data_IF_888318220753
#
_entry.id   IF_888318220753
#
_cell.length_a   1.000
_cell.length_b   1.000
_cell.length_c   1.000
_cell.angle_alpha   90.00
_cell.angle_beta   90.00
_cell.angle_gamma   90.00
#
_symmetry.space_group_name_H-M   'P 1'
#
loop_
_entity.id
_entity.type
_entity.pdbx_description
1 polymer ?
#
# COMPACT_ATOMS: atom_id res chain seq x y z
N UNK A 1 -36.33 34.48 0.91
CA UNK A 1 -36.13 32.84 0.14
C UNK A 1 -35.01 32.46 0.63
N UNK A 2 -33.13 32.18 0.38
CA UNK A 2 -32.00 31.60 0.73
C UNK A 2 -32.08 32.22 2.02
N UNK A 3 -32.33 33.38 2.52
CA UNK A 3 -31.88 34.23 3.92
C UNK A 3 -32.90 33.86 4.97
N UNK A 4 -34.53 33.04 4.59
CA UNK A 4 -35.29 32.79 5.27
C UNK A 4 -34.87 31.14 6.00
N UNK A 5 -34.21 30.33 5.24
CA UNK A 5 -34.01 29.33 5.61
C UNK A 5 -32.46 29.36 6.25
N UNK A 6 -31.66 29.78 7.21
CA UNK A 6 -30.80 30.10 7.64
C UNK A 6 -31.07 29.44 9.51
N UNK A 7 -30.44 28.35 9.38
CA UNK A 7 -30.31 28.25 10.60
C UNK A 7 -29.24 27.51 11.50
N UNK A 8 -29.28 27.30 12.62
CA UNK A 8 -28.25 26.96 13.44
C UNK A 8 -27.86 25.36 12.52
N UNK A 9 -26.11 25.00 12.80
CA UNK A 9 -25.69 23.57 12.64
C UNK A 9 -26.51 23.06 13.60
N UNK A 10 -26.83 21.10 13.27
CA UNK A 10 -26.99 20.51 14.04
C UNK A 10 -26.14 20.37 15.31
N UNK A 11 -26.93 19.61 16.37
CA UNK A 11 -26.23 19.46 17.78
C UNK A 11 -24.86 19.12 17.42
N UNK A 12 -24.80 18.12 16.64
CA UNK A 12 -23.65 17.06 16.31
C UNK A 12 -22.68 17.68 16.15
N UNK A 13 -22.52 19.21 15.22
CA UNK A 13 -21.54 19.66 14.46
C UNK A 13 -21.48 20.83 16.11
N UNK A 14 -22.50 21.25 16.52
CA UNK A 14 -22.28 22.59 17.28
C UNK A 14 -21.87 21.99 18.99
N UNK A 15 -22.31 20.90 19.25
CA UNK A 15 -21.24 20.15 20.52
C UNK A 15 -19.97 20.10 20.73
N UNK A 16 -18.97 20.02 19.40
CA UNK A 16 -17.61 19.90 19.30
C UNK A 16 -17.08 20.98 19.44
N UNK A 17 -17.84 22.29 18.62
CA UNK A 17 -17.18 23.58 18.62
C UNK A 17 -17.52 23.79 20.10
N UNK A 18 -18.78 23.85 20.52
CA UNK A 18 -18.86 24.83 22.20
C UNK A 18 -17.84 24.27 23.15
N UNK A 19 -17.38 23.05 22.99
CA UNK A 19 -16.94 22.33 23.66
C UNK A 19 -15.19 22.84 23.41
N UNK A 20 -14.53 22.70 22.62
CA UNK A 20 -13.32 23.15 21.44
C UNK A 20 -13.49 24.71 22.19
N UNK A 21 -14.30 25.58 22.27
CA UNK A 21 -14.19 26.97 22.59
C UNK A 21 -13.71 27.29 23.96
N UNK A 22 -14.96 26.31 24.74
CA UNK A 22 -14.92 25.91 26.07
C UNK A 22 -13.43 26.34 26.80
N UNK A 23 -12.73 24.90 25.81
CA UNK A 23 -11.22 24.59 26.17
C UNK A 23 -10.11 25.39 26.08
N UNK A 24 -10.29 26.23 25.00
CA UNK A 24 -9.53 27.38 24.23
C UNK A 24 -9.76 28.53 25.09
N UNK A 25 -10.17 28.83 26.45
CA UNK A 25 -10.23 29.40 27.63
C UNK A 25 -9.02 29.39 28.56
N UNK A 26 -8.42 30.39 28.48
CA UNK A 26 -6.76 30.47 29.39
C UNK A 26 -6.93 29.96 30.84
N UNK A 27 -8.46 29.76 31.62
CA UNK A 27 -8.48 28.95 32.40
C UNK A 27 -7.64 27.64 32.62
N UNK A 28 -8.37 26.97 31.79
CA UNK A 28 -8.07 25.52 31.10
C UNK A 28 -6.13 25.16 31.01
N UNK A 29 -5.44 26.36 30.92
CA UNK A 29 -3.93 25.74 30.99
C UNK A 29 -3.71 26.70 32.64
N UNK A 30 -4.13 27.05 32.97
CA UNK A 30 -3.42 28.05 34.30
C UNK A 30 -3.38 27.31 35.47
N UNK A 31 -4.14 26.37 35.33
CA UNK A 31 -5.27 25.69 36.26
C UNK A 31 -4.23 24.54 37.07
N UNK A 32 -3.81 24.31 38.40
CA UNK A 32 -4.56 25.08 39.70
C UNK A 32 -4.69 26.68 39.74
N UNK A 33 -3.80 27.33 39.30
CA UNK A 33 -3.48 28.80 39.87
C UNK A 33 -4.90 29.50 39.35
N UNK A 34 -5.66 29.92 39.59
CA UNK A 34 -6.59 31.01 38.82
C UNK A 34 -5.68 32.47 38.78
N UNK A 35 -5.05 32.76 37.92
CA UNK A 35 -4.31 34.10 38.20
C UNK A 35 -3.81 34.58 35.93
N UNK A 36 -4.97 34.81 35.56
CA UNK A 36 -4.93 35.33 34.49
C UNK A 36 -3.62 35.97 34.16
N UNK A 37 -2.77 36.73 34.77
CA UNK A 37 -1.79 37.48 34.46
C UNK A 37 -0.78 36.92 35.10
N UNK A 38 -0.57 35.83 35.63
CA UNK A 38 0.95 34.90 35.76
C UNK A 38 1.00 33.88 35.08
N UNK A 39 3.03 33.60 34.61
CA UNK A 39 2.74 32.44 33.86
C UNK A 39 2.63 31.02 34.26
N UNK A 40 2.23 31.08 35.81
CA UNK A 40 2.21 29.92 36.59
C UNK A 40 1.10 29.17 35.83
N UNK A 41 0.96 27.69 35.34
CA UNK A 41 -0.14 26.80 35.15
C UNK A 41 0.69 25.30 34.81
N UNK A 42 0.35 24.59 34.49
CA UNK A 42 0.64 23.09 34.87
C UNK A 42 0.77 22.70 33.08
N UNK A 43 0.83 23.56 32.09
CA UNK A 43 1.41 23.89 30.82
C UNK A 43 2.43 23.94 30.87
N UNK A 44 3.05 25.05 31.35
CA UNK A 44 4.20 25.97 31.90
C UNK A 44 5.65 24.82 32.27
N UNK A 45 4.70 24.56 33.16
CA UNK A 45 5.80 23.16 34.23
C UNK A 45 6.25 22.05 32.94
N UNK A 46 5.31 21.48 31.81
CA UNK A 46 5.81 21.03 30.99
C UNK A 46 6.53 21.48 29.83
N UNK A 47 6.41 22.31 29.59
CA UNK A 47 7.09 23.37 28.75
C UNK A 47 8.20 24.02 29.15
N UNK A 48 9.28 23.29 29.83
CA UNK A 48 10.82 23.36 30.30
C UNK A 48 11.95 23.97 29.01
N UNK A 49 12.32 25.05 29.31
CA UNK A 49 13.47 25.69 27.98
C UNK A 49 14.64 24.79 28.47
N UNK A 50 14.87 23.66 27.40
CA UNK A 50 16.42 23.55 27.59
C UNK A 50 17.08 24.14 26.68
N UNK A 51 18.95 24.25 27.08
CA UNK A 51 19.89 24.71 26.37
C UNK A 51 20.10 23.34 24.85
N UNK A 52 20.25 25.07 23.37
CA UNK A 52 20.40 24.52 22.36
C UNK A 52 21.67 23.75 22.38
N UNK A 53 21.61 22.65 21.56
CA UNK A 53 22.53 21.47 21.05
C UNK A 53 23.65 22.49 20.11
N UNK A 54 23.35 23.91 19.74
CA UNK A 54 24.49 24.23 18.54
C UNK A 54 25.17 25.23 19.59
N UNK A 55 26.73 24.96 19.14
CA UNK A 55 28.06 25.71 19.35
C UNK A 55 27.35 27.33 19.07
N UNK A 56 27.63 27.78 20.65
CA UNK A 56 27.71 29.48 20.06
C UNK A 56 26.14 30.00 20.33
N UNK A 57 24.85 28.93 20.58
CA UNK A 57 23.53 29.78 20.88
C UNK A 57 23.80 30.58 22.53
N UNK A 58 22.99 31.53 22.80
CA UNK A 58 22.77 32.02 23.93
C UNK A 58 22.02 30.68 24.78
N UNK A 59 22.92 30.39 26.00
CA UNK A 59 21.73 29.53 27.49
C UNK A 59 20.35 30.18 27.39
N UNK A 60 19.28 29.06 27.47
CA UNK A 60 18.07 28.84 27.93
C UNK A 60 17.55 30.37 28.90
N UNK A 61 18.31 30.04 29.99
CA UNK A 61 18.66 30.62 31.34
C UNK A 61 19.09 32.64 30.62
N UNK A 62 20.00 32.68 29.53
CA UNK A 62 20.35 33.96 29.66
C UNK A 62 18.98 34.85 28.78
N UNK A 63 18.24 34.04 27.76
CA UNK A 63 17.42 34.00 26.77
C UNK A 63 15.86 34.21 27.92
N UNK A 64 15.38 33.80 29.06
CA UNK A 64 14.49 33.85 29.89
C UNK A 64 14.71 35.28 30.43
N UNK A 65 16.02 35.54 31.05
CA UNK A 65 16.57 36.56 31.69
C UNK A 65 16.47 37.98 31.06
N UNK A 66 16.22 37.68 29.87
CA UNK A 66 16.41 39.29 28.44
C UNK A 66 15.01 39.11 28.43
N UNK A 67 13.90 37.81 28.10
CA UNK A 67 12.49 37.78 28.08
C UNK A 67 11.76 38.62 29.22
N UNK A 68 12.28 38.41 30.45
CA UNK A 68 11.77 39.03 31.63
C UNK A 68 11.84 40.48 31.06
N UNK A 69 12.90 40.79 31.55
CA UNK A 69 12.72 42.81 30.76
C UNK A 69 11.88 42.97 29.34
N UNK A 70 11.96 42.08 28.99
CA UNK A 70 11.38 42.91 27.57
C UNK A 70 10.06 42.35 27.38
N UNK A 71 9.13 41.87 28.23
CA UNK A 71 7.84 40.82 28.19
C UNK A 71 6.74 41.82 28.06
N UNK A 72 7.12 42.90 29.09
CA UNK A 72 5.84 43.96 28.79
C UNK A 72 5.67 44.99 27.39
N UNK A 73 7.29 45.34 26.85
CA UNK A 73 7.02 45.97 25.46
C UNK A 73 6.92 44.93 24.53
N UNK A 74 6.83 43.92 24.60
CA UNK A 74 6.90 42.71 23.65
C UNK A 74 5.05 42.60 23.27
N UNK A 75 4.53 42.54 24.47
CA UNK A 75 3.31 42.40 25.31
C UNK A 75 2.01 43.40 24.56
N UNK A 76 2.70 44.50 24.77
CA UNK A 76 1.94 45.50 23.91
C UNK A 76 2.40 45.65 22.53
N UNK A 77 3.15 45.52 22.05
CA UNK A 77 3.67 45.75 20.60
C UNK A 77 2.96 44.64 19.77
N UNK A 78 2.80 43.27 20.28
CA UNK A 78 2.01 42.06 19.98
C UNK A 78 0.56 42.60 19.82
N UNK A 79 -0.03 42.98 20.79
CA UNK A 79 -1.31 43.51 20.71
C UNK A 79 -2.14 44.82 19.80
N UNK A 80 -1.06 45.62 19.53
CA UNK A 80 -0.88 46.66 18.93
C UNK A 80 -1.00 46.22 17.59
N UNK A 81 -0.20 45.25 17.14
CA UNK A 81 0.07 44.77 15.84
C UNK A 81 -1.12 44.04 15.09
N UNK A 82 -1.29 43.33 16.29
CA UNK A 82 -2.76 42.64 16.03
C UNK A 82 -4.33 43.31 15.66
N UNK A 83 -4.13 44.13 16.79
CA UNK A 83 -5.31 45.06 16.73
C UNK A 83 -5.16 45.94 15.51
N UNK A 84 -4.52 46.71 15.04
CA UNK A 84 -4.11 47.59 13.76
C UNK A 84 -4.75 46.73 12.96
N UNK A 85 -4.12 45.24 12.40
CA UNK A 85 -4.28 44.29 11.34
C UNK A 85 -6.09 44.17 11.34
N UNK A 86 -6.40 43.93 12.71
CA UNK A 86 -7.96 43.74 12.74
C UNK A 86 -8.47 44.95 12.10
N UNK A 87 -8.73 45.72 12.80
CA UNK A 87 -8.89 47.28 12.27
C UNK A 87 -8.59 47.47 10.58
N UNK A 88 -7.46 47.06 10.21
CA UNK A 88 -7.02 47.43 8.68
C UNK A 88 -7.82 46.27 8.25
N UNK A 89 -8.46 44.62 8.44
CA UNK A 89 -9.15 44.16 7.56
C UNK A 89 -10.99 44.52 7.95
N UNK A 90 -11.27 45.30 9.17
CA UNK A 90 -12.61 45.65 9.49
C UNK A 90 -12.96 46.73 7.99
N UNK A 91 -12.02 47.79 8.33
CA UNK A 91 -11.83 49.01 7.33
C UNK A 91 -12.08 48.64 5.89
N UNK A 92 -11.66 47.32 5.50
CA UNK A 92 -11.02 46.86 4.00
C UNK A 92 -12.25 46.51 3.66
N UNK A 93 -13.04 45.14 4.17
CA UNK A 93 -13.94 44.56 4.12
C UNK A 93 -15.57 44.69 4.95
N UNK A 94 -15.55 45.04 5.72
CA UNK A 94 -16.47 45.60 6.13
C UNK A 94 -17.20 47.23 6.16
N UNK A 95 -16.50 48.29 6.57
CA UNK A 95 -16.92 49.36 6.00
C UNK A 95 -16.50 49.83 4.78
N UNK A 96 -16.22 49.13 3.89
CA UNK A 96 -15.50 49.66 2.30
C UNK A 96 -15.26 50.86 2.52
N UNK A 97 -14.19 51.27 3.15
CA UNK A 97 -13.39 52.02 2.95
C UNK A 97 -12.32 52.54 2.09
N UNK A 98 -11.75 51.27 2.03
CA UNK A 98 -9.93 50.49 0.97
C UNK A 98 -10.93 49.79 0.26
N UNK A 99 -10.59 50.44 -1.13
CA UNK A 99 -11.00 49.08 -2.11
C UNK A 99 -9.69 47.91 -2.24
N UNK A 100 -10.14 46.82 -1.47
CA UNK A 100 -8.72 45.89 -1.30
C UNK A 100 -8.66 45.18 -3.20
N UNK A 101 -9.21 45.90 -4.42
CA UNK A 101 -8.59 45.65 -5.51
C UNK A 101 -7.49 46.29 -5.70
N UNK A 102 -7.91 47.72 -5.63
CA UNK A 102 -6.84 48.88 -6.17
C UNK A 102 -5.69 48.38 -5.50
N UNK A 103 -5.59 48.18 -3.82
CA UNK A 103 -4.18 47.42 -3.33
C UNK A 103 -3.79 46.16 -3.97
N UNK A 104 -4.45 45.52 -4.65
CA UNK A 104 -3.82 44.32 -4.69
C UNK A 104 -3.42 44.76 -6.36
N UNK A 105 -3.67 45.43 -7.28
CA UNK A 105 -3.27 46.27 -8.51
C UNK A 105 -1.78 46.77 -8.14
N UNK A 106 -1.88 47.43 -7.01
CA UNK A 106 -0.63 48.27 -6.77
C UNK A 106 0.60 47.23 -6.15
N UNK A 107 -0.21 46.19 -5.48
CA UNK A 107 1.33 45.23 -5.10
C UNK A 107 0.88 44.10 -5.84
N UNK A 108 0.96 44.06 -7.28
CA UNK A 108 0.42 42.91 -8.10
C UNK A 108 1.25 41.66 -7.63
N UNK A 109 2.61 42.31 -7.38
CA UNK A 109 3.97 40.66 -7.19
C UNK A 109 3.51 40.14 -6.47
N UNK A 110 3.68 40.46 -4.74
CA UNK A 110 3.52 39.68 -3.87
C UNK A 110 1.60 39.45 -3.33
N UNK A 111 0.98 39.85 -4.42
CA UNK A 111 -0.55 39.65 -4.01
C UNK A 111 -0.80 37.96 -5.11
N UNK A 112 -0.23 37.99 -6.42
CA UNK A 112 0.31 37.05 -7.32
C UNK A 112 0.78 35.80 -6.72
N UNK A 113 2.11 36.16 -6.09
CA UNK A 113 2.72 35.13 -5.19
C UNK A 113 1.93 34.41 -4.02
N UNK A 114 1.07 35.27 -3.35
CA UNK A 114 0.25 34.39 -1.89
C UNK A 114 -0.97 34.40 -2.79
N UNK A 115 -1.78 34.86 -3.89
CA UNK A 115 -2.89 34.02 -4.48
C UNK A 115 -2.51 32.76 -5.23
N UNK A 116 -1.34 32.37 -5.82
CA UNK A 116 -1.41 31.31 -5.95
C UNK A 116 0.03 30.57 -5.02
N UNK A 117 -0.66 30.73 -3.40
CA UNK A 117 -0.02 29.77 -2.78
C UNK A 117 1.64 29.57 -2.17
N UNK A 118 2.30 31.13 -2.96
CA UNK A 118 3.83 30.96 -3.64
C UNK A 118 4.27 29.53 -4.39
N UNK A 119 3.35 28.99 -5.20
CA UNK A 119 3.56 28.19 -6.57
C UNK A 119 3.75 26.46 -5.76
N UNK A 120 3.92 26.46 -4.55
CA UNK A 120 4.32 25.24 -3.68
C UNK A 120 3.95 24.02 -4.42
N UNK A 121 2.13 24.24 -4.92
CA UNK A 121 1.57 23.38 -5.33
C UNK A 121 1.97 22.96 -6.71
N UNK A 122 2.41 23.81 -7.59
CA UNK A 122 2.63 23.75 -8.81
C UNK A 122 4.18 23.18 -9.03
N UNK A 123 5.28 23.61 -8.27
CA UNK A 123 6.62 23.53 -7.95
C UNK A 123 6.13 21.77 -7.19
N UNK A 124 5.76 21.67 -6.72
CA UNK A 124 5.47 19.92 -6.34
C UNK A 124 4.77 18.88 -6.72
N UNK A 125 3.96 19.16 -7.89
CA UNK A 125 2.90 18.51 -9.18
C UNK A 125 4.65 18.12 -10.04
N UNK A 126 4.93 19.34 -10.54
CA UNK A 126 6.22 19.03 -11.73
C UNK A 126 6.73 18.75 -11.44
N UNK A 127 7.59 18.77 -10.24
CA UNK A 127 9.37 18.62 -10.08
C UNK A 127 9.44 17.15 -8.99
N UNK A 128 8.27 16.98 -8.31
CA UNK A 128 8.15 15.72 -7.57
C UNK A 128 6.75 14.72 -8.13
N UNK A 129 5.20 15.06 -8.16
CA UNK A 129 4.66 14.59 -8.65
C UNK A 129 4.77 13.86 -9.83
N UNK A 130 5.01 14.72 -11.26
CA UNK A 130 4.66 13.99 -12.29
C UNK A 130 5.63 12.95 -12.56
N UNK A 131 7.11 13.66 -12.41
CA UNK A 131 8.43 12.42 -12.62
C UNK A 131 8.23 11.45 -11.93
N UNK A 132 7.67 11.27 -10.84
CA UNK A 132 7.81 10.17 -9.67
C UNK A 132 6.52 8.96 -10.16
N UNK A 133 5.11 9.60 -11.15
CA UNK A 133 4.18 8.78 -11.97
C UNK A 133 5.05 8.12 -12.85
N UNK A 134 5.37 9.00 -13.49
CA UNK A 134 6.32 8.52 -14.91
C UNK A 134 7.04 7.58 -14.67
N UNK A 135 8.09 7.41 -13.40
CA UNK A 135 9.08 6.38 -13.33
C UNK A 135 8.30 5.22 -12.76
N UNK A 136 7.13 5.00 -12.13
CA UNK A 136 6.14 4.25 -12.07
C UNK A 136 5.44 3.46 -13.01
N UNK A 137 5.14 4.38 -14.13
CA UNK A 137 4.50 3.73 -15.11
C UNK A 137 5.49 3.27 -15.71
N UNK A 138 6.92 3.92 -16.25
CA UNK A 138 7.71 2.95 -16.93
C UNK A 138 8.32 1.88 -16.20
N UNK A 139 8.20 1.78 -14.28
CA UNK A 139 8.47 0.87 -14.10
C UNK A 139 7.53 -0.85 -14.40
N UNK A 140 6.14 -0.43 -14.43
CA UNK A 140 5.07 -1.14 -14.62
C UNK A 140 5.05 -1.50 -15.92
N UNK A 141 5.70 -0.69 -17.33
CA UNK A 141 5.57 -1.01 -18.77
C UNK A 141 6.86 -2.23 -18.54
N UNK A 142 8.17 -1.75 -17.91
CA UNK A 142 8.79 -2.92 -17.78
C UNK A 142 8.43 -4.38 -17.11
N UNK A 143 7.54 -4.15 -16.48
CA UNK A 143 7.50 -5.61 -15.74
C UNK A 143 6.51 -6.64 -16.79
N UNK A 144 5.11 -5.52 -16.87
CA UNK A 144 4.23 -6.11 -17.82
C UNK A 144 4.85 -6.43 -19.15
N UNK A 145 5.50 -5.50 -19.72
CA UNK A 145 5.57 -5.97 -21.51
C UNK A 145 6.90 -6.49 -21.42
N UNK A 146 8.07 -6.52 -20.53
CA UNK A 146 9.00 -7.18 -20.66
C UNK A 146 9.10 -8.41 -20.08
N UNK A 147 8.43 -8.22 -18.54
CA UNK A 147 8.97 -9.36 -17.38
C UNK A 147 7.74 -10.77 -17.64
N UNK A 148 6.83 -10.47 -17.81
CA UNK A 148 5.55 -11.01 -17.80
C UNK A 148 5.43 -11.67 -19.29
N UNK A 149 5.53 -11.36 -20.30
CA UNK A 149 5.37 -11.50 -21.51
C UNK A 149 6.80 -12.31 -22.25
N UNK A 150 7.46 -11.75 -22.11
CA UNK A 150 9.36 -12.62 -22.51
C UNK A 150 9.04 -13.89 -21.08
N UNK A 151 9.53 -13.38 -20.46
CA UNK A 151 9.71 -14.34 -19.40
C UNK A 151 8.41 -15.28 -19.02
N UNK A 152 6.99 -14.81 -18.37
CA UNK A 152 6.43 -15.90 -18.07
C UNK A 152 5.68 -16.20 -18.62
N UNK A 153 5.07 -16.15 -19.77
CA UNK A 153 4.53 -16.77 -20.96
C UNK A 153 5.65 -17.72 -21.69
N UNK A 154 7.00 -17.33 -21.80
CA UNK A 154 7.92 -17.93 -22.35
C UNK A 154 8.39 -19.47 -21.70
N UNK A 155 8.32 -19.35 -20.23
CA UNK A 155 8.27 -20.20 -19.79
C UNK A 155 7.23 -21.15 -19.49
N UNK A 156 5.85 -20.53 -19.77
CA UNK A 156 4.43 -21.11 -19.93
C UNK A 156 4.50 -22.31 -21.51
N UNK A 157 4.89 -21.64 -22.38
CA UNK A 157 5.49 -22.57 -23.91
C UNK A 157 5.92 -23.47 -23.34
N UNK A 158 7.26 -23.25 -23.00
CA UNK A 158 8.15 -24.12 -22.48
C UNK A 158 7.69 -25.32 -22.09
N UNK A 159 6.94 -24.92 -20.78
CA UNK A 159 6.47 -26.13 -19.99
C UNK A 159 5.45 -26.86 -20.25
N UNK A 160 4.53 -26.22 -21.43
CA UNK A 160 3.33 -26.59 -22.34
C UNK A 160 3.94 -27.67 -23.23
N UNK A 161 4.80 -27.09 -23.99
CA UNK A 161 5.90 -28.12 -24.72
C UNK A 161 6.31 -29.99 -24.10
N UNK A 162 7.01 -28.83 -23.30
CA UNK A 162 7.40 -30.09 -22.39
C UNK A 162 6.44 -31.31 -21.89
N UNK A 163 5.41 -31.07 -21.24
CA UNK A 163 4.24 -31.26 -21.05
C UNK A 163 3.94 -32.30 -22.17
N UNK A 164 3.28 -31.61 -23.26
CA UNK A 164 3.36 -32.64 -24.60
C UNK A 164 4.08 -33.42 -24.98
N UNK A 165 5.26 -33.16 -24.75
CA UNK A 165 6.21 -34.24 -25.00
C UNK A 165 6.41 -35.53 -23.95
N UNK A 166 6.24 -34.78 -22.71
CA UNK A 166 5.86 -36.21 -21.85
C UNK A 166 4.74 -36.97 -21.72
N UNK A 167 3.64 -36.62 -22.42
CA UNK A 167 2.10 -37.13 -22.20
C UNK A 167 2.43 -37.90 -23.70
N UNK A 168 3.12 -37.49 -24.73
CA UNK A 168 3.10 -38.43 -25.96
C UNK A 168 3.96 -39.96 -25.94
N UNK A 169 5.17 -39.40 -24.62
CA UNK A 169 6.65 -40.66 -24.42
C UNK A 169 5.53 -41.45 -23.37
N UNK A 170 4.60 -40.97 -23.09
CA UNK A 170 3.95 -42.26 -21.74
C UNK A 170 2.68 -42.52 -22.81
N UNK A 171 2.06 -42.20 -23.43
CA UNK A 171 0.93 -42.62 -23.73
C UNK A 171 1.22 -43.39 -25.41
N UNK A 172 2.37 -43.29 -26.03
CA UNK A 172 2.61 -43.40 -27.53
C UNK A 172 3.89 -45.03 -26.35
N UNK A 173 4.49 -44.40 -26.09
CA UNK A 173 5.79 -45.50 -25.94
C UNK A 173 5.85 -46.48 -24.71
N UNK A 174 4.75 -46.28 -23.69
CA UNK A 174 4.85 -47.20 -22.36
C UNK A 174 3.09 -47.84 -22.40
N UNK A 175 2.20 -46.69 -22.79
CA UNK A 175 0.72 -47.67 -22.33
C UNK A 175 0.84 -48.30 -24.08
N UNK A 176 0.65 -47.94 -25.33
CA UNK A 176 0.77 -48.56 -26.36
C UNK A 176 1.51 -49.84 -26.78
N UNK A 177 2.89 -49.22 -26.34
CA UNK A 177 4.48 -50.03 -26.64
C UNK A 177 4.44 -51.04 -25.68
N UNK A 178 4.65 -50.88 -24.23
CA UNK A 178 5.30 -51.78 -23.64
C UNK A 178 3.54 -52.54 -22.92
N UNK A 179 2.52 -51.31 -22.51
CA UNK A 179 1.62 -52.46 -21.67
C UNK A 179 0.23 -53.22 -22.49
N UNK A 180 0.42 -52.39 -24.26
CA UNK A 180 -0.63 -53.10 -24.74
C UNK A 180 -0.14 -54.51 -25.27
N UNK A 181 1.69 -54.13 -25.63
CA UNK A 181 2.12 -55.30 -26.16
C UNK A 181 2.35 -56.18 -25.21
N UNK A 182 2.37 -56.25 -24.28
CA UNK A 182 2.71 -57.28 -22.93
C UNK A 182 1.64 -58.14 -22.90
N UNK A 183 0.31 -57.35 -22.59
CA UNK A 183 -1.47 -57.66 -22.71
C UNK A 183 -1.31 -58.45 -24.20
N UNK A 184 -1.37 -58.10 -25.29
CA UNK A 184 -1.38 -58.95 -26.35
C UNK A 184 -0.47 -59.84 -26.52
N UNK A 185 0.36 -60.39 -26.07
CA UNK A 185 1.38 -61.39 -26.11
C UNK A 185 0.73 -62.44 -24.85
N UNK A 186 0.53 -62.00 -23.59
CA UNK A 186 -0.35 -62.89 -22.73
C UNK A 186 -1.38 -63.41 -23.50
N UNK A 187 -2.21 -62.74 -23.88
CA UNK A 187 -3.82 -62.85 -24.41
C UNK A 187 -3.19 -64.17 -25.51
N UNK A 188 -2.38 -63.90 -26.47
CA UNK A 188 -2.09 -64.79 -27.50
C UNK A 188 -1.41 -65.88 -26.71
N UNK A 189 -0.19 -66.18 -25.42
CA UNK A 189 -0.14 -67.01 -24.89
C UNK A 189 -1.39 -68.15 -24.59
N UNK A 190 -2.40 -67.65 -24.01
CA UNK A 190 -3.29 -68.12 -23.47
C UNK A 190 -4.58 -68.76 -24.41
N UNK A 191 -4.27 -68.24 -26.14
CA UNK A 191 -5.38 -68.53 -26.46
C UNK A 191 -4.37 -70.09 -27.25
N UNK A 192 -3.09 -69.86 -27.04
CA UNK A 192 -1.99 -71.41 -27.97
C UNK A 192 -2.04 -72.37 -27.09
N UNK A 193 -2.31 -72.05 -25.42
CA UNK A 193 -2.51 -73.05 -24.02
C UNK A 193 -4.03 -73.77 -24.46
N UNK A 194 -5.02 -72.51 -24.71
CA UNK A 194 -6.68 -72.67 -24.53
C UNK A 194 -6.52 -73.86 -26.10
N UNK A 195 -5.55 -73.71 -26.99
CA UNK A 195 -5.78 -74.77 -28.22
C UNK A 195 -5.28 -76.20 -27.91
N UNK A 196 -4.29 -76.83 -26.80
CA UNK A 196 -4.15 -77.57 -26.75
C UNK A 196 -5.06 -78.25 -25.65
N UNK A 197 -6.02 -77.74 -25.39
CA UNK A 197 -7.30 -78.47 -24.95
C UNK A 197 -8.35 -78.63 -25.66
N UNK A 198 -8.09 -79.83 -26.74
CA UNK A 198 -9.38 -80.71 -27.63
C UNK A 198 -9.97 -80.73 -27.37
N UNK A 199 -10.77 -81.14 -25.99
CA UNK A 199 -12.20 -81.59 -25.74
C UNK A 199 -12.01 -83.13 -25.71
N UNK A 200 -11.06 -84.09 -26.70
CA UNK A 200 -11.04 -85.17 -26.75
C UNK A 200 -10.14 -86.32 -25.20
N UNK A 201 -11.10 -87.40 -24.69
CA UNK A 201 -10.33 -88.17 -23.66
C UNK A 201 -9.08 -88.50 -24.17
N UNK A 202 -9.69 -89.22 -25.37
CA UNK A 202 -8.39 -89.93 -26.26
C UNK A 202 -7.02 -88.86 -26.11
N UNK A 203 -7.00 -88.01 -26.00
CA UNK A 203 -5.72 -86.63 -26.53
C UNK A 203 -5.16 -86.59 -25.13
N UNK A 204 -6.13 -86.65 -24.01
CA UNK A 204 -5.80 -86.43 -22.60
C UNK A 204 -4.78 -87.88 -22.44
N UNK A 205 -5.80 -88.79 -22.43
CA UNK A 205 -4.63 -90.23 -22.33
C UNK A 205 -3.70 -90.24 -22.49
N UNK A 206 -3.26 -90.08 -23.91
CA UNK A 206 -2.28 -89.57 -25.18
C UNK A 206 -1.04 -88.79 -24.03
N UNK A 207 -1.31 -87.97 -23.89
CA UNK A 207 -0.39 -86.89 -23.13
C UNK A 207 -0.30 -86.96 -21.66
N UNK A 208 -0.85 -87.99 -21.17
CA UNK A 208 -0.27 -88.73 -19.54
C UNK A 208 0.44 -89.84 -20.14
N UNK A 209 0.40 -90.54 -21.29
CA UNK A 209 0.94 -91.29 -21.37
C UNK A 209 2.66 -90.84 -21.39
N UNK A 210 2.88 -90.20 -22.26
CA UNK A 210 3.72 -89.34 -23.03
C UNK A 210 4.43 -88.49 -21.54
N UNK A 211 3.87 -87.72 -20.81
CA UNK A 211 4.28 -86.95 -19.69
C UNK A 211 5.21 -88.15 -18.51
N UNK A 212 4.25 -89.44 -18.60
CA UNK A 212 4.66 -90.67 -17.55
C UNK A 212 6.59 -91.27 -18.74
N UNK A 213 6.19 -91.27 -19.89
CA UNK A 213 7.32 -91.53 -20.55
C UNK A 213 8.44 -90.65 -20.70
N UNK A 214 7.65 -89.10 -20.63
CA UNK A 214 9.16 -88.38 -20.37
C UNK A 214 9.75 -87.97 -19.13
N UNK A 215 8.91 -88.15 -17.76
CA UNK A 215 9.48 -88.56 -16.43
C UNK A 215 10.45 -89.29 -16.51
N UNK A 216 9.80 -90.58 -16.80
CA UNK A 216 10.78 -91.80 -16.54
C UNK A 216 12.10 -91.38 -17.28
N UNK A 217 12.06 -91.28 -18.85
CA UNK A 217 13.55 -90.88 -19.36
C UNK A 217 14.19 -89.74 -19.08
N UNK A 218 13.60 -88.40 -18.31
CA UNK A 218 14.33 -87.56 -17.33
C UNK A 218 14.99 -88.20 -16.27
N UNK A 219 14.25 -88.75 -15.38
CA UNK A 219 14.69 -89.82 -14.29
C UNK A 219 15.79 -90.87 -14.99
N UNK A 220 15.92 -91.45 -15.50
CA UNK A 220 17.14 -92.69 -16.10
C UNK A 220 18.31 -92.07 -16.99
N UNK A 221 18.19 -90.70 -17.43
CA UNK A 221 19.57 -89.51 -17.60
C UNK A 221 19.40 -89.06 -16.25
#
# INVERSE_FOLDING_TARGET
DLIDDIHESPWEMTTPLVILSGLSFFIVFTLPHFNPFSDHGWFMDIIRAQDSLVAGALSAHEIAVGIHHSHLPAMILSLLVAGTGIYLAWQMYIKKGMDPKLISEKFEIPYTLSYNKFYIDEIYSRYLYTPVLKLADQIAYIDWEIYDKYFINGFGRVTDWLARITGRVDYEGIDQGVVDSFGRNTRRAGKMLRSVQTGKLQTYMLFALMGVIVIMVIQVI
#
